data_IF_750514318362
#
_entry.id   IF_750514318362
#
_cell.length_a   1.000
_cell.length_b   1.000
_cell.length_c   1.000
_cell.angle_alpha   90.00
_cell.angle_beta   90.00
_cell.angle_gamma   90.00
#
_symmetry.space_group_name_H-M   'P 1'
#
loop_
_entity.id
_entity.type
_entity.pdbx_description
1 polymer ?
#
# COMPACT_ATOMS: atom_id res chain seq x y z
N UNK A 1 -8.41 20.22 -8.62
CA UNK A 1 -9.19 19.28 -9.88
C UNK A 1 -10.43 18.71 -9.24
N UNK A 2 -11.65 18.44 -9.78
CA UNK A 2 -12.89 17.80 -9.04
C UNK A 2 -12.46 16.56 -9.46
N UNK A 3 -12.34 15.41 -8.50
CA UNK A 3 -12.94 13.78 -8.70
C UNK A 3 -13.38 13.11 -7.37
N UNK A 4 -13.66 12.06 -7.87
CA UNK A 4 -14.19 11.31 -6.79
C UNK A 4 -13.43 11.27 -5.54
N UNK A 5 -13.69 11.20 -4.40
CA UNK A 5 -12.57 10.88 -2.69
C UNK A 5 -12.04 9.70 -3.41
N UNK A 6 -13.03 8.47 -3.79
CA UNK A 6 -12.57 6.73 -3.75
C UNK A 6 -11.08 7.23 -4.74
N UNK A 7 -11.26 7.65 -5.97
CA UNK A 7 -10.41 8.02 -6.46
C UNK A 7 -7.93 8.36 -6.25
N UNK A 8 -8.89 9.27 -4.93
CA UNK A 8 -7.39 9.40 -4.05
C UNK A 8 -6.93 8.19 -2.96
N UNK A 9 -7.82 7.78 -2.47
CA UNK A 9 -7.96 6.82 -1.73
C UNK A 9 -6.45 5.93 -1.61
N UNK A 10 -6.66 5.40 -3.08
CA UNK A 10 -5.08 3.97 -3.15
C UNK A 10 -4.25 4.35 -3.94
N UNK A 11 -4.16 5.65 -4.11
CA UNK A 11 -2.85 6.45 -4.07
C UNK A 11 -2.40 6.59 -3.06
N UNK A 12 -3.16 7.10 -2.28
CA UNK A 12 -2.56 8.12 -0.64
C UNK A 12 -1.75 6.77 -0.08
N UNK A 13 -3.03 5.28 -0.30
CA UNK A 13 -2.69 4.52 0.82
C UNK A 13 -1.43 3.45 0.13
N UNK A 14 -1.05 3.71 -0.80
CA UNK A 14 0.35 2.89 -1.90
C UNK A 14 1.31 3.66 -1.74
N UNK A 15 1.41 5.35 -1.38
CA UNK A 15 2.11 6.05 -1.36
C UNK A 15 2.70 6.80 -0.32
N UNK A 16 1.95 7.00 0.37
CA UNK A 16 1.86 7.66 1.75
C UNK A 16 1.79 7.31 2.97
N UNK A 17 3.34 6.73 3.37
CA UNK A 17 3.20 5.81 4.52
C UNK A 17 2.07 6.26 6.28
N UNK A 18 1.35 5.39 6.62
CA UNK A 18 0.31 5.52 7.50
C UNK A 18 0.82 6.34 9.16
N UNK A 19 2.54 5.86 9.14
CA UNK A 19 2.68 6.16 10.52
C UNK A 19 4.37 6.52 10.12
N UNK A 20 5.12 7.60 10.54
CA UNK A 20 6.52 7.65 10.32
C UNK A 20 6.97 8.35 11.41
N UNK A 21 8.44 8.14 11.99
CA UNK A 21 9.11 8.55 13.46
C UNK A 21 8.94 9.90 12.95
N UNK A 22 8.12 10.35 14.33
CA UNK A 22 8.18 11.84 15.07
C UNK A 22 9.74 12.86 14.95
N UNK A 23 11.03 11.97 14.38
CA UNK A 23 12.12 12.49 14.77
C UNK A 23 12.83 12.02 13.79
N UNK A 24 13.09 10.85 13.06
CA UNK A 24 13.61 10.15 12.00
C UNK A 24 13.09 10.54 10.86
N UNK A 25 11.76 10.47 10.81
CA UNK A 25 10.87 10.25 9.59
C UNK A 25 10.80 8.88 8.73
N UNK A 26 11.56 7.81 9.59
CA UNK A 26 11.48 5.85 9.27
C UNK A 26 9.84 5.96 9.02
N UNK A 27 9.47 5.58 7.85
CA UNK A 27 8.02 4.80 7.98
C UNK A 27 7.99 3.56 8.49
N UNK A 28 7.19 2.68 9.48
CA UNK A 28 6.70 1.73 10.16
C UNK A 28 6.04 0.82 8.84
N UNK A 29 6.67 -0.28 8.66
CA UNK A 29 5.94 -1.35 8.03
C UNK A 29 5.72 -2.43 8.53
N UNK A 30 4.87 -3.36 8.09
CA UNK A 30 4.21 -4.24 8.44
C UNK A 30 5.01 -5.43 8.40
N UNK A 31 5.01 -6.16 9.97
CA UNK A 31 5.80 -7.44 10.13
C UNK A 31 5.30 -8.22 9.61
N UNK A 32 5.59 -9.03 9.02
CA UNK A 32 4.25 -10.03 8.47
C UNK A 32 4.97 -11.43 8.52
N UNK A 33 4.37 -12.68 9.26
CA UNK A 33 5.00 -14.08 8.88
C UNK A 33 4.24 -14.54 7.91
N UNK A 34 5.05 -15.34 7.69
CA UNK A 34 4.44 -16.21 6.37
C UNK A 34 4.62 -17.71 6.52
N UNK A 35 3.81 -18.42 6.68
CA UNK A 35 4.34 -19.89 6.61
C UNK A 35 4.69 -20.56 5.87
N UNK A 36 6.14 -21.55 5.59
CA UNK A 36 6.86 -21.96 4.86
C UNK A 36 6.02 -23.36 3.89
N UNK A 37 5.36 -23.03 2.55
CA UNK A 37 4.66 -24.05 2.21
C UNK A 37 5.67 -25.50 2.37
N UNK A 38 5.02 -26.34 2.30
CA UNK A 38 5.94 -27.44 2.45
C UNK A 38 5.95 -28.03 1.15
N UNK A 39 6.71 -28.93 0.60
CA UNK A 39 7.68 -29.09 -0.62
C UNK A 39 6.59 -30.04 -1.09
N UNK A 40 5.49 -30.85 -1.04
CA UNK A 40 4.20 -31.65 -1.92
C UNK A 40 3.53 -30.37 -2.45
N UNK A 41 3.82 -28.78 -2.20
CA UNK A 41 2.87 -28.37 -2.66
C UNK A 41 3.60 -27.37 -4.02
N UNK A 42 5.42 -28.31 -3.93
CA UNK A 42 5.47 -27.69 -5.31
C UNK A 42 5.71 -28.89 -6.03
N UNK A 43 5.75 -29.96 -5.58
CA UNK A 43 5.95 -30.58 -6.40
C UNK A 43 4.26 -31.69 -7.46
N UNK A 44 4.72 -32.04 -8.37
CA UNK A 44 3.20 -32.65 -9.16
C UNK A 44 3.59 -34.03 -9.37
N UNK A 45 3.13 -35.19 -8.86
CA UNK A 45 2.72 -36.75 -8.93
C UNK A 45 2.53 -36.79 -10.59
N UNK A 46 2.65 -36.21 -11.80
CA UNK A 46 2.61 -36.24 -12.70
C UNK A 46 3.52 -36.10 -13.56
N UNK A 47 4.94 -35.91 -13.39
CA UNK A 47 5.93 -35.85 -14.05
C UNK A 47 7.39 -36.71 -13.86
N UNK A 48 7.22 -37.78 -14.78
CA UNK A 48 8.75 -38.63 -14.84
C UNK A 48 10.00 -37.96 -14.79
N UNK A 49 11.17 -38.04 -14.24
CA UNK A 49 12.36 -37.62 -14.34
C UNK A 49 13.40 -37.36 -15.13
N UNK A 50 12.31 -36.97 -16.07
CA UNK A 50 13.37 -36.97 -17.24
C UNK A 50 12.88 -35.91 -18.46
N UNK A 51 12.88 -34.79 -17.77
CA UNK A 51 12.80 -33.59 -18.93
C UNK A 51 14.08 -32.68 -18.44
N UNK A 52 15.24 -33.29 -18.73
CA UNK A 52 16.44 -32.91 -19.23
C UNK A 52 16.47 -32.13 -20.36
N UNK A 53 15.90 -31.28 -21.05
CA UNK A 53 15.78 -30.29 -22.43
C UNK A 53 15.59 -29.05 -21.99
N UNK A 54 16.05 -28.09 -21.70
CA UNK A 54 15.28 -26.70 -21.95
C UNK A 54 14.82 -26.70 -23.32
N UNK A 55 14.04 -26.33 -23.47
CA UNK A 55 13.66 -25.12 -24.75
C UNK A 55 12.73 -24.35 -23.94
N UNK A 56 12.95 -22.99 -23.83
CA UNK A 56 11.92 -22.13 -23.92
C UNK A 56 10.37 -21.97 -24.88
N UNK A 57 9.81 -22.64 -24.70
CA UNK A 57 8.68 -22.43 -25.32
C UNK A 57 7.10 -21.81 -24.89
N UNK A 58 7.19 -20.65 -24.87
CA UNK A 58 5.60 -19.61 -24.42
C UNK A 58 4.34 -20.40 -24.31
N UNK A 59 4.85 -21.18 -23.09
CA UNK A 59 3.00 -21.64 -22.54
C UNK A 59 2.91 -21.32 -21.21
N UNK A 60 2.29 -20.97 -20.80
CA UNK A 60 2.06 -21.06 -19.44
C UNK A 60 1.29 -22.36 -18.93
N UNK A 61 1.98 -22.72 -18.26
CA UNK A 61 2.33 -24.23 -17.43
C UNK A 61 1.08 -23.35 -16.38
N UNK A 62 -0.66 -24.23 -16.05
CA UNK A 62 -1.31 -23.70 -15.54
C UNK A 62 -1.40 -24.27 -14.32
N UNK A 63 -0.35 -25.53 -14.07
CA UNK A 63 -0.70 -26.42 -13.11
C UNK A 63 -0.01 -26.33 -11.61
N UNK A 64 1.17 -25.39 -11.73
CA UNK A 64 2.46 -25.69 -10.52
C UNK A 64 1.40 -24.71 -10.28
N UNK A 65 1.13 -23.43 -10.35
CA UNK A 65 0.86 -22.29 -9.85
C UNK A 65 -0.43 -22.37 -9.11
N UNK A 66 -1.50 -22.93 -9.02
CA UNK A 66 -2.50 -23.10 -8.96
C UNK A 66 -2.56 -23.89 -7.25
N UNK A 67 -1.84 -24.63 -7.08
CA UNK A 67 -1.36 -25.28 -5.64
C UNK A 67 -0.58 -24.29 -5.09
N UNK A 68 0.21 -23.70 -5.31
CA UNK A 68 0.73 -23.00 -4.55
C UNK A 68 -0.42 -21.45 -4.29
N UNK A 69 -1.26 -21.28 -5.06
CA UNK A 69 -1.91 -20.43 -5.23
C UNK A 69 -3.12 -20.78 -4.21
N UNK A 70 -3.58 -21.95 -3.85
CA UNK A 70 -4.46 -22.49 -2.80
C UNK A 70 -4.11 -22.40 -1.70
N UNK A 71 -2.69 -23.28 -1.60
CA UNK A 71 -2.33 -22.90 -0.13
C UNK A 71 -1.65 -21.88 0.59
N UNK A 72 -1.78 -20.48 -0.54
CA UNK A 72 -1.62 -18.93 0.19
C UNK A 72 -3.13 -18.65 0.24
N UNK A 73 -3.63 -19.05 -0.55
CA UNK A 73 -5.68 -18.44 0.01
C UNK A 73 -5.66 -19.38 1.37
N UNK A 74 -5.16 -20.48 1.64
CA UNK A 74 -5.58 -21.30 2.68
C UNK A 74 -4.54 -20.52 3.69
N UNK A 75 -3.56 -20.06 4.02
CA UNK A 75 -2.58 -19.81 4.66
C UNK A 75 -2.14 -18.26 4.49
N UNK A 76 -3.12 -17.56 4.85
CA UNK A 76 -3.11 -15.99 4.38
C UNK A 76 -2.12 -15.46 5.34
N UNK A 77 -0.65 -14.41 4.95
CA UNK A 77 0.46 -13.67 5.67
C UNK A 77 -0.43 -13.38 6.80
N UNK A 78 -0.05 -13.69 7.79
CA UNK A 78 -0.36 -12.55 9.35
C UNK A 78 0.78 -11.52 9.78
N UNK A 79 -0.25 -10.28 10.14
CA UNK A 79 0.48 -9.73 10.46
C UNK A 79 0.63 -9.52 12.11
N UNK A 80 2.21 -9.88 12.07
CA UNK A 80 2.52 -10.03 13.60
C UNK A 80 2.86 -8.94 14.38
N UNK A 81 2.88 -7.33 13.70
CA UNK A 81 3.27 -6.06 14.10
C UNK A 81 4.06 -5.35 13.50
N UNK A 82 4.52 -4.44 13.71
CA UNK A 82 4.97 -2.92 13.24
C UNK A 82 6.49 -3.02 13.40
N UNK A 83 7.09 -2.38 12.33
CA UNK A 83 8.67 -1.96 12.58
C UNK A 83 8.50 -0.60 13.68
N UNK A 84 9.43 -0.29 14.10
CA UNK A 84 10.16 0.89 14.98
C UNK A 84 11.53 1.03 14.99
N UNK A 85 12.08 2.47 15.55
CA UNK A 85 13.44 3.04 15.83
C UNK A 85 13.12 3.07 16.69
N UNK A 86 14.93 3.46 16.81
CA UNK A 86 15.08 3.80 18.08
C UNK A 86 14.95 5.14 18.67
N UNK A 87 14.14 6.20 18.10
CA UNK A 87 13.75 7.15 18.51
C UNK A 87 13.17 7.36 19.41
N UNK A 88 12.71 6.52 20.21
CA UNK A 88 11.49 7.15 21.03
C UNK A 88 10.33 8.12 21.35
N UNK A 89 10.84 8.70 19.99
CA UNK A 89 9.78 9.90 19.67
C UNK A 89 7.99 10.15 19.67
N UNK A 90 7.68 8.78 19.31
CA UNK A 90 6.27 8.54 18.93
C UNK A 90 6.19 8.64 17.37
N UNK A 91 4.99 8.62 16.45
CA UNK A 91 4.44 7.73 15.67
C UNK A 91 3.92 9.38 14.73
N UNK A 92 3.45 9.53 13.81
CA UNK A 92 1.99 10.56 13.17
C UNK A 92 2.06 10.41 11.70
N UNK A 93 1.24 10.86 11.25
CA UNK A 93 0.80 10.52 9.58
C UNK A 93 2.20 11.00 8.47
N UNK A 94 2.54 10.06 7.66
CA UNK A 94 2.86 10.77 6.57
C UNK A 94 2.34 12.02 6.14
N UNK A 95 3.06 12.85 4.60
CA UNK A 95 2.78 13.65 4.83
C UNK A 95 2.51 13.56 2.63
N UNK A 96 0.95 13.89 2.47
CA UNK A 96 0.55 13.82 1.15
C UNK A 96 1.19 15.29 0.75
N UNK A 97 1.79 15.60 -0.65
CA UNK A 97 2.33 16.53 -1.19
C UNK A 97 0.92 17.06 -2.40
N UNK A 98 0.26 17.90 -2.75
CA UNK A 98 -0.34 18.25 -3.92
C UNK A 98 0.15 19.54 -4.62
N UNK A 99 0.89 19.48 -5.52
CA UNK A 99 0.99 21.16 -6.07
C UNK A 99 -0.15 22.06 -6.88
N UNK A 100 -0.76 21.00 -7.29
CA UNK A 100 -1.56 21.32 -7.46
C UNK A 100 -3.43 21.27 -7.11
N UNK A 101 -3.42 21.43 -6.14
CA UNK A 101 -4.56 21.03 -5.37
C UNK A 101 -5.56 21.66 -5.62
N UNK A 102 -6.02 22.46 -6.26
CA UNK A 102 -7.08 22.86 -6.68
C UNK A 102 -8.84 23.00 -5.83
N UNK A 103 -9.49 22.10 -6.10
CA UNK A 103 -10.55 21.79 -4.75
C UNK A 103 -10.25 21.08 -3.81
N UNK A 104 -9.31 20.39 -3.46
CA UNK A 104 -8.26 19.83 -2.30
C UNK A 104 -8.98 18.65 -1.43
N UNK A 105 -9.31 17.78 -3.07
CA UNK A 105 -10.11 16.68 -2.74
C UNK A 105 -8.81 16.05 -2.28
N UNK A 106 -7.75 15.37 -2.70
CA UNK A 106 -6.78 14.85 -2.16
C UNK A 106 -6.45 14.61 -1.06
N UNK A 107 -6.85 16.04 -0.74
CA UNK A 107 -5.98 16.78 0.66
C UNK A 107 -6.52 16.29 1.66
N UNK A 108 -8.38 16.61 1.59
CA UNK A 108 -9.13 16.20 2.20
C UNK A 108 -8.87 14.74 2.57
N UNK A 109 -8.88 13.56 1.32
CA UNK A 109 -8.91 12.72 1.30
C UNK A 109 -7.90 11.76 2.67
N UNK A 110 -6.64 12.57 2.20
CA UNK A 110 -5.50 12.39 3.06
C UNK A 110 -5.92 12.55 4.72
N UNK A 111 -6.59 13.71 4.67
CA UNK A 111 -7.06 14.20 6.28
C UNK A 111 -8.15 13.13 6.42
N UNK A 112 -8.77 12.50 5.92
CA UNK A 112 -9.78 11.28 6.48
C UNK A 112 -8.75 9.74 6.50
N UNK A 113 -7.63 9.82 5.78
CA UNK A 113 -6.77 8.55 6.23
C UNK A 113 -6.04 9.31 7.18
N UNK A 114 -5.98 10.43 8.12
CA UNK A 114 -4.93 10.67 9.64
C UNK A 114 -3.74 11.02 8.91
N UNK A 115 -3.73 11.10 7.45
CA UNK A 115 -2.28 11.56 7.05
C UNK A 115 -2.40 13.02 7.14
N UNK A 116 -0.95 13.68 7.23
CA UNK A 116 -0.67 14.56 7.14
C UNK A 116 -0.35 15.16 5.92
N UNK A 117 -0.53 16.62 5.27
CA UNK A 117 -0.70 17.03 3.71
C UNK A 117 -0.38 18.54 3.97
N UNK A 118 0.34 19.15 2.50
CA UNK A 118 0.63 20.46 2.15
C UNK A 118 -0.12 20.58 0.47
N UNK A 119 -0.72 21.29 0.51
CA UNK A 119 -1.50 21.73 -1.01
C UNK A 119 -1.01 22.84 -1.36
N UNK A 120 -0.81 23.02 -2.48
CA UNK A 120 -0.66 24.75 -3.08
C UNK A 120 -1.52 24.57 -4.46
N UNK A 121 -1.95 25.79 -5.11
CA UNK A 121 -2.77 26.46 -5.80
C UNK A 121 -1.96 27.75 -6.20
N UNK A 122 -2.21 28.23 -7.52
CA UNK A 122 -2.06 29.52 -7.77
C UNK A 122 -3.05 30.22 -7.83
N UNK A 123 -4.14 29.37 -7.57
CA UNK A 123 -5.57 30.50 -7.28
C UNK A 123 -5.96 30.57 -6.16
N UNK A 124 -5.73 31.87 -5.68
CA UNK A 124 -6.53 31.99 -4.19
C UNK A 124 -8.00 31.68 -4.25
N UNK A 125 -8.99 31.45 -5.21
CA UNK A 125 -10.24 31.42 -5.21
C UNK A 125 -10.07 29.52 -4.75
N UNK A 126 -9.33 28.95 -5.44
CA UNK A 126 -8.96 27.40 -5.05
C UNK A 126 -8.06 26.95 -3.95
N UNK A 127 -7.20 27.83 -3.27
CA UNK A 127 -7.01 27.92 -1.95
C UNK A 127 -8.31 28.17 -0.80
N UNK A 128 -8.82 29.21 -0.89
CA UNK A 128 -9.93 29.51 -0.07
C UNK A 128 -10.94 28.14 -0.07
N UNK A 129 -11.59 28.15 -1.34
CA UNK A 129 -12.41 26.67 -1.29
C UNK A 129 -11.86 25.48 -0.15
N UNK A 130 -10.64 24.72 -1.05
CA UNK A 130 -9.95 23.79 0.25
C UNK A 130 -9.98 24.24 1.52
N UNK A 131 -9.69 25.38 1.89
CA UNK A 131 -9.61 25.66 2.99
C UNK A 131 -10.86 25.65 3.68
N UNK A 132 -12.40 25.99 3.05
CA UNK A 132 -13.14 25.69 3.70
C UNK A 132 -13.48 23.93 4.10
N UNK A 133 -13.08 23.31 2.65
CA UNK A 133 -13.48 21.98 2.92
C UNK A 133 -12.76 21.12 4.04
N UNK A 134 -11.61 21.48 3.87
CA UNK A 134 -10.38 21.33 5.10
C UNK A 134 -10.99 21.48 6.60
N UNK A 135 -11.70 22.69 6.82
CA UNK A 135 -12.69 22.84 7.81
C UNK A 135 -13.53 21.90 8.63
N UNK A 136 -14.36 20.81 7.37
CA UNK A 136 -14.97 20.19 8.16
C UNK A 136 -14.78 18.86 8.49
N UNK A 137 -15.12 18.64 9.57
CA UNK A 137 -15.19 17.40 10.68
C UNK A 137 -14.74 15.70 9.51
N UNK A 138 -13.68 15.38 10.31
CA UNK A 138 -13.92 13.94 9.45
C UNK A 138 -15.14 12.72 10.03
N UNK A 139 -15.51 12.13 9.40
CA UNK A 139 -16.31 11.09 9.42
C UNK A 139 -16.30 10.04 10.38
#
# INVERSE_FOLDING_TARGET
>A
AVFPEKLCEKPIKAGCPEEVCKKCGKARVRIVEKEKAPPEVFTNKNTPSDAYTGSYVGGKMRGQGQKLQNWREAHPPKTIGWTSCECNAGFEGGVVLDPFCGAGTALYVAKQLRRRYIGIDIKQEYCDMTMKRLAQGVL
#
